data_IF_900928087734
#
_entry.id   IF_900928087734
#
_cell.length_a   1.000
_cell.length_b   1.000
_cell.length_c   1.000
_cell.angle_alpha   90.00
_cell.angle_beta   90.00
_cell.angle_gamma   90.00
#
_symmetry.space_group_name_H-M   'P 1'
#
loop_
_entity.id
_entity.type
_entity.pdbx_description
1 polymer ?
#
# COMPACT_ATOMS: atom_id res chain seq x y z
N UNK A 1 -12.05 -7.15 -6.84
CA UNK A 1 -10.73 -7.04 -5.66
C UNK A 1 -9.85 -5.92 -5.92
N UNK A 2 -9.35 -5.57 -5.48
CA UNK A 2 -8.37 -4.33 -5.42
C UNK A 2 -7.17 -4.35 -4.85
N UNK A 3 -5.87 -4.59 -4.97
CA UNK A 3 -4.82 -4.43 -3.94
C UNK A 3 -4.63 -3.02 -3.27
N UNK A 4 -3.43 -3.18 -2.51
CA UNK A 4 -3.21 -2.14 -1.30
C UNK A 4 -1.82 -2.01 -2.09
N UNK A 5 -1.92 -0.11 -2.20
CA UNK A 5 -1.12 0.47 -1.71
C UNK A 5 0.09 0.30 -1.03
N UNK A 6 1.22 1.25 -1.39
CA UNK A 6 2.67 0.56 -0.32
C UNK A 6 2.16 1.95 0.59
N UNK A 7 2.66 1.07 1.75
CA UNK A 7 3.10 2.19 2.73
C UNK A 7 4.30 2.53 3.36
N UNK A 8 4.47 3.63 3.71
CA UNK A 8 5.88 4.20 4.42
C UNK A 8 5.66 3.88 6.11
N UNK A 9 6.54 2.46 6.86
CA UNK A 9 6.46 2.11 7.91
C UNK A 9 6.34 3.23 8.82
N UNK A 10 7.96 3.77 8.39
CA UNK A 10 8.07 4.80 9.46
C UNK A 10 7.59 6.34 9.67
N UNK A 11 7.19 6.84 8.96
CA UNK A 11 5.81 7.69 8.53
C UNK A 11 4.57 6.98 8.91
N UNK A 12 4.20 6.24 8.76
CA UNK A 12 2.89 5.65 9.74
C UNK A 12 3.25 5.22 11.25
N UNK A 13 4.73 5.26 11.71
CA UNK A 13 4.26 5.34 13.29
C UNK A 13 4.41 6.41 13.54
N UNK A 14 5.24 7.35 12.96
CA UNK A 14 5.61 8.52 13.31
C UNK A 14 4.37 8.98 13.69
N UNK A 15 3.42 9.40 12.96
CA UNK A 15 2.47 9.66 12.38
C UNK A 15 1.39 9.16 13.47
N UNK A 16 1.35 8.05 13.97
CA UNK A 16 0.05 7.25 14.93
C UNK A 16 0.82 7.84 16.54
N UNK A 17 2.13 8.20 17.07
CA UNK A 17 2.58 8.09 17.76
C UNK A 17 2.83 9.60 18.25
N UNK A 18 2.15 10.37 17.17
CA UNK A 18 2.48 12.05 17.46
C UNK A 18 2.67 12.86 18.23
N UNK A 19 1.56 12.18 19.31
CA UNK A 19 0.83 13.11 20.01
C UNK A 19 1.00 11.97 21.43
N UNK A 20 1.99 10.92 21.68
CA UNK A 20 2.31 10.82 22.83
C UNK A 20 3.29 10.99 23.06
N UNK A 21 3.97 11.25 24.66
CA UNK A 21 5.30 11.27 25.29
C UNK A 21 6.21 10.54 24.73
N UNK A 22 6.92 10.93 25.05
CA UNK A 22 9.02 10.24 24.04
C UNK A 22 8.83 8.80 25.08
N UNK A 23 8.33 8.54 26.60
CA UNK A 23 8.26 7.00 27.02
C UNK A 23 7.22 6.45 26.45
N UNK A 24 6.17 6.89 25.87
CA UNK A 24 5.19 5.98 25.09
C UNK A 24 4.96 5.54 23.93
N UNK A 25 6.29 6.52 22.89
CA UNK A 25 6.34 6.01 22.05
C UNK A 25 7.39 5.21 21.72
N UNK A 26 8.32 4.91 22.68
CA UNK A 26 9.10 4.02 23.13
C UNK A 26 8.94 2.89 23.53
N UNK A 27 7.36 2.78 24.00
CA UNK A 27 6.52 1.26 24.71
C UNK A 27 6.38 1.13 22.88
N UNK A 28 5.65 1.42 22.11
CA UNK A 28 5.18 1.42 20.96
C UNK A 28 6.74 0.39 20.14
N UNK A 29 7.59 1.15 20.15
CA UNK A 29 8.70 0.93 19.49
C UNK A 29 9.48 -1.01 20.07
N UNK A 30 9.52 -0.53 21.16
CA UNK A 30 9.72 -1.92 22.08
C UNK A 30 9.16 -2.83 21.79
N UNK A 31 7.79 -2.88 21.59
CA UNK A 31 6.51 -4.03 20.84
C UNK A 31 6.59 -4.02 20.00
N UNK A 32 7.08 -3.37 18.60
CA UNK A 32 7.20 -3.73 17.40
C UNK A 32 8.53 -4.80 17.36
N UNK A 33 9.76 -4.46 18.18
CA UNK A 33 10.89 -4.78 17.68
C UNK A 33 11.65 -3.98 16.84
N UNK A 34 11.18 -3.81 15.70
CA UNK A 34 11.61 -2.99 14.24
C UNK A 34 10.25 -1.95 13.35
N UNK A 35 10.03 -0.87 13.59
CA UNK A 35 9.51 0.21 12.37
C UNK A 35 9.26 -0.91 11.23
N UNK A 36 10.02 -1.53 10.63
CA UNK A 36 9.75 -2.40 9.27
C UNK A 36 8.46 -3.37 9.67
N UNK A 37 8.06 -3.91 10.41
CA UNK A 37 7.22 -5.02 10.86
C UNK A 37 6.03 -4.38 10.72
N UNK A 38 5.50 -3.06 11.15
CA UNK A 38 4.33 -2.48 10.09
C UNK A 38 4.62 -2.68 8.69
N UNK A 39 5.18 -2.52 7.96
CA UNK A 39 5.17 -2.46 6.65
C UNK A 39 4.95 -4.41 6.44
N UNK A 40 5.46 -4.89 7.27
CA UNK A 40 5.97 -6.48 6.48
C UNK A 40 4.70 -6.97 7.17
N UNK A 41 3.30 -6.21 7.72
CA UNK A 41 2.15 -7.17 8.32
C UNK A 41 1.33 -6.57 6.67
N UNK A 42 1.60 -5.24 6.59
CA UNK A 42 0.58 -4.54 5.31
C UNK A 42 0.91 -5.49 4.06
N UNK A 43 2.20 -5.99 3.73
CA UNK A 43 2.79 -6.39 2.81
C UNK A 43 1.96 -8.26 2.88
N UNK A 44 1.58 -8.60 3.89
CA UNK A 44 1.43 -10.22 4.02
C UNK A 44 -0.23 -9.90 3.48
N UNK A 45 -0.80 -9.08 4.28
CA UNK A 45 -2.46 -8.65 4.15
C UNK A 45 -2.64 -8.30 2.20
N UNK A 46 -1.36 -8.10 1.74
CA UNK A 46 -1.96 -7.56 0.01
C UNK A 46 -1.22 -9.26 -0.25
N UNK A 47 -0.13 -9.27 0.36
CA UNK A 47 -0.04 -10.82 -0.47
C UNK A 47 -1.45 -11.71 -0.42
N UNK A 48 -2.21 -12.15 0.93
CA UNK A 48 -3.39 -12.69 0.90
C UNK A 48 -4.69 -12.35 0.05
N UNK A 49 -4.87 -10.66 -0.06
CA UNK A 49 -5.28 -10.39 -1.54
C UNK A 49 -5.24 -10.98 -2.77
N UNK A 50 -3.92 -11.07 -3.30
CA UNK A 50 -3.63 -11.26 -4.40
C UNK A 50 -4.13 -12.89 -4.70
N UNK A 51 -3.81 -14.00 -3.03
CA UNK A 51 -3.73 -15.19 -3.01
C UNK A 51 -5.50 -15.89 -3.16
N UNK A 52 -5.88 -14.96 -2.48
CA UNK A 52 -7.61 -15.17 -2.28
C UNK A 52 -8.11 -14.86 -3.94
N UNK A 53 -7.63 -13.88 -4.38
CA UNK A 53 -8.04 -13.28 -5.55
C UNK A 53 -8.15 -14.82 -6.74
N UNK A 54 -6.84 -15.30 -6.48
CA UNK A 54 -6.22 -16.33 -7.47
C UNK A 54 -7.38 -17.87 -7.19
N UNK A 55 -7.74 -17.71 -5.78
CA UNK A 55 -8.31 -19.05 -5.31
C UNK A 55 -9.91 -19.32 -5.61
N UNK A 56 -10.44 -17.76 -5.37
CA UNK A 56 -11.38 -17.72 -5.59
C UNK A 56 -12.51 -16.81 -7.04
N UNK A 57 -10.98 -17.08 -8.26
CA UNK A 57 -11.52 -16.85 -9.54
C UNK A 57 -11.80 -14.98 -9.87
N UNK A 58 -11.48 -14.40 -8.45
CA UNK A 58 -12.10 -13.12 -8.44
C UNK A 58 -10.87 -12.13 -9.16
N UNK A 59 -11.38 -11.43 -9.93
CA UNK A 59 -10.74 -10.70 -10.96
C UNK A 59 -9.77 -9.64 -9.90
N UNK A 60 -8.32 -9.28 -10.32
CA UNK A 60 -7.90 -8.29 -8.81
C UNK A 60 -7.69 -7.32 -9.45
N UNK A 61 -7.74 -5.96 -9.62
CA UNK A 61 -6.93 -4.56 -10.07
C UNK A 61 -5.68 -4.11 -9.40
N UNK A 62 -4.71 -4.29 -9.79
CA UNK A 62 -3.30 -4.06 -8.77
C UNK A 62 -2.80 -2.61 -9.20
N UNK A 63 -3.14 -2.30 -7.83
CA UNK A 63 -2.73 -0.63 -7.83
C UNK A 63 -1.44 -0.81 -6.85
N UNK A 64 -0.43 -1.76 -6.57
CA UNK A 64 0.25 -1.95 -5.86
C UNK A 64 1.77 -1.58 -6.72
N UNK A 65 1.68 -2.40 -7.98
CA UNK A 65 2.82 -1.99 -8.84
C UNK A 65 3.04 -0.48 -9.16
N UNK A 66 2.13 0.29 -9.34
CA UNK A 66 2.74 1.64 -9.48
C UNK A 66 3.66 2.11 -8.81
N UNK A 67 3.20 1.88 -7.13
CA UNK A 67 4.00 2.13 -6.30
C UNK A 67 5.62 1.53 -6.16
N UNK A 68 5.50 0.28 -6.98
CA UNK A 68 6.72 -0.40 -6.45
C UNK A 68 7.95 0.05 -7.98
N UNK A 69 6.90 0.64 -8.76
CA UNK A 69 7.91 1.31 -9.83
C UNK A 69 8.19 2.74 -9.69
N UNK A 70 7.60 3.20 -8.57
CA UNK A 70 8.04 4.46 -8.67
C UNK A 70 8.81 4.77 -7.80
N UNK A 71 10.51 5.52 -7.85
CA UNK A 71 11.38 5.92 -8.07
C UNK A 71 11.11 6.46 -6.02
N UNK A 72 10.46 6.91 -6.15
CA UNK A 72 9.87 7.53 -4.71
C UNK A 72 8.57 7.74 -4.40
N UNK A 73 7.88 6.72 -4.04
CA UNK A 73 6.51 6.48 -3.79
C UNK A 73 6.42 7.17 -2.86
N UNK A 74 7.21 7.26 -2.00
CA UNK A 74 6.52 7.90 -0.60
C UNK A 74 5.50 9.34 -0.67
N UNK A 75 6.60 10.16 -1.48
CA UNK A 75 6.01 11.22 -2.43
C UNK A 75 4.32 11.51 -2.65
N UNK A 76 3.86 9.95 -3.07
CA UNK A 76 2.41 9.78 -3.82
C UNK A 76 1.73 9.30 -2.02
N UNK A 77 2.06 9.77 -0.50
CA UNK A 77 1.20 9.13 0.38
C UNK A 77 1.11 10.70 1.01
N UNK A 78 0.18 10.45 1.45
CA UNK A 78 0.03 11.50 3.05
C UNK A 78 0.68 11.65 4.03
N UNK A 79 0.86 12.30 4.55
CA UNK A 79 1.75 12.73 6.34
C UNK A 79 1.36 11.32 7.33
N UNK A 80 0.46 10.75 7.14
CA UNK A 80 0.31 9.49 7.96
C UNK A 80 0.82 8.16 7.13
N UNK A 81 1.49 8.15 5.92
CA UNK A 81 2.26 6.76 5.48
C UNK A 81 1.40 5.84 4.87
N UNK A 82 0.40 6.26 4.71
CA UNK A 82 -0.73 4.94 4.63
C UNK A 82 -1.35 4.90 3.23
N UNK A 83 -2.28 6.41 3.43
CA UNK A 83 -2.78 6.89 2.08
C UNK A 83 -2.51 7.58 1.38
N UNK A 84 -2.63 7.39 -0.08
CA UNK A 84 -2.27 8.06 -1.45
C UNK A 84 -2.77 9.22 -1.44
N UNK A 85 -1.89 10.11 -1.53
CA UNK A 85 -2.14 11.79 -1.39
C UNK A 85 -2.47 12.06 -3.23
N UNK A 86 -3.22 13.22 -3.43
CA UNK A 86 -3.54 13.41 -4.94
C UNK A 86 -2.65 13.27 -5.96
N UNK A 87 -0.91 12.90 -5.78
CA UNK A 87 -0.64 13.07 -6.89
C UNK A 87 -1.06 10.95 -7.17
N UNK A 88 -0.67 10.23 -5.87
CA UNK A 88 -0.79 9.27 -5.74
C UNK A 88 -2.51 8.70 -6.01
N UNK A 89 -3.52 8.96 -5.77
CA UNK A 89 -5.04 8.99 -6.79
C UNK A 89 -4.51 8.89 -8.14
N UNK A 90 -4.00 9.93 -8.58
CA UNK A 90 -3.80 9.98 -10.09
C UNK A 90 -3.03 9.21 -11.00
N UNK A 91 -2.02 9.12 -10.40
CA UNK A 91 -1.35 7.52 -10.32
C UNK A 91 -1.74 6.21 -10.28
N UNK A 92 -2.67 5.93 -9.42
CA UNK A 92 -3.60 5.01 -9.86
C UNK A 92 -4.67 4.89 -9.94
N UNK A 93 -5.25 5.75 -10.82
CA UNK A 93 -6.17 6.39 -11.83
C UNK A 93 -6.06 6.22 -13.34
N UNK A 94 -4.79 6.56 -13.78
CA UNK A 94 -3.66 6.02 -14.40
C UNK A 94 -3.25 4.72 -14.86
N UNK A 95 -3.17 4.01 -13.79
CA UNK A 95 -2.84 2.77 -13.73
C UNK A 95 -3.77 1.53 -13.84
N UNK A 96 -4.85 2.07 -13.39
CA UNK A 96 -6.12 1.23 -13.52
C UNK A 96 -6.90 1.44 -15.24
N UNK A 97 -6.76 2.64 -15.47
CA UNK A 97 -7.20 3.29 -16.66
C UNK A 97 -6.62 2.12 -17.83
N UNK A 98 -5.11 1.75 -17.46
CA UNK A 98 -3.75 1.40 -18.50
C UNK A 98 -4.37 -0.34 -18.63
N UNK A 99 -4.67 -0.71 -17.17
CA UNK A 99 -5.30 -2.57 -17.12
C UNK A 99 -6.20 -2.67 -17.47
N UNK A 100 -7.46 -1.52 -17.77
CA UNK A 100 -8.81 -1.97 -18.43
C UNK A 100 -8.55 -1.56 -19.43
N UNK A 101 -7.92 -0.69 -20.13
CA UNK A 101 -7.66 -0.91 -21.92
C UNK A 101 -6.88 -1.90 -22.16
N UNK A 102 -5.91 -2.50 -21.79
CA UNK A 102 -5.21 -4.16 -22.07
C UNK A 102 -6.48 -5.18 -21.85
N UNK A 103 -7.14 -5.17 -20.96
CA UNK A 103 -8.20 -5.79 -20.94
C UNK A 103 -9.11 -5.76 -21.52
N UNK A 104 -9.92 -4.86 -22.26
CA UNK A 104 -10.60 -4.41 -23.38
C UNK A 104 -10.31 -4.90 -24.70
N UNK A 105 -8.79 -4.71 -24.88
CA UNK A 105 -7.77 -5.65 -26.35
C UNK A 105 -7.76 -6.80 -26.40
N UNK A 106 -7.90 -7.88 -25.16
CA UNK A 106 -7.40 -9.20 -24.91
C UNK A 106 -8.82 -9.68 -25.07
N UNK A 107 -9.10 -10.55 -26.42
CA UNK A 107 -10.48 -11.64 -26.06
C UNK A 107 -10.58 -12.13 -25.03
N UNK A 108 -11.22 -12.43 -24.71
CA UNK A 108 -11.40 -13.53 -23.48
C UNK A 108 -11.51 -14.97 -24.00
N UNK A 109 -10.34 -15.69 -23.07
CA UNK A 109 -10.13 -17.12 -23.27
C UNK A 109 -11.02 -18.03 -22.49
#
# INVERSE_FOLDING_TARGET
>A
MISLPLMDGERFIDFQTRVMTAPERQNVYDWLGHVERVRNYHDMYNLELFRLAAEERVPLLDITTPFLLSRDYQANLCADGIHPNAAGHRMMADWIAGQTALRAERPLL
#
